data_IF_824304386451
#
_entry.id   IF_824304386451
#
_cell.length_a   1.000
_cell.length_b   1.000
_cell.length_c   1.000
_cell.angle_alpha   90.00
_cell.angle_beta   90.00
_cell.angle_gamma   90.00
#
_symmetry.space_group_name_H-M   'P 1'
#
loop_
_entity.id
_entity.type
_entity.pdbx_description
1 polymer ?
#
# COMPACT_ATOMS: atom_id res chain seq x y z
N UNK A 1 17.79 7.13 -4.63
CA UNK A 1 18.02 6.26 -5.54
C UNK A 1 16.65 5.53 -5.66
N UNK A 2 15.84 5.53 -6.89
CA UNK A 2 14.75 4.90 -6.86
C UNK A 2 14.99 3.57 -7.34
N UNK A 3 15.21 2.81 -6.75
CA UNK A 3 14.96 1.24 -6.74
C UNK A 3 13.99 0.75 -7.71
N UNK A 4 13.99 0.14 -8.24
CA UNK A 4 12.82 -0.40 -9.22
C UNK A 4 12.61 -1.66 -8.26
N UNK A 5 11.13 -1.56 -7.72
CA UNK A 5 10.65 -2.56 -6.92
C UNK A 5 10.91 -4.18 -7.76
N UNK A 6 11.25 -5.11 -7.09
CA UNK A 6 11.29 -6.30 -7.85
C UNK A 6 10.27 -6.80 -8.25
N UNK A 7 9.39 -8.01 -8.93
CA UNK A 7 8.46 -8.03 -9.59
C UNK A 7 7.59 -8.76 -8.27
N UNK A 8 7.70 -8.89 -7.56
CA UNK A 8 6.35 -9.52 -6.16
C UNK A 8 6.06 -7.98 -5.65
N UNK A 9 7.54 -7.47 -5.69
CA UNK A 9 7.15 -5.84 -4.83
C UNK A 9 6.35 -4.69 -5.54
N UNK A 10 6.63 -5.15 -6.81
CA UNK A 10 5.57 -4.51 -8.25
C UNK A 10 3.81 -4.89 -7.99
N UNK A 11 3.74 -6.23 -7.55
CA UNK A 11 2.73 -7.09 -8.08
C UNK A 11 1.92 -6.75 -6.62
N UNK A 12 2.57 -6.27 -5.42
CA UNK A 12 2.07 -5.77 -3.69
C UNK A 12 1.60 -4.30 -4.33
N UNK A 13 2.27 -3.64 -4.82
CA UNK A 13 1.96 -2.31 -5.72
C UNK A 13 0.76 -2.26 -5.92
N UNK A 14 1.07 -2.95 -6.97
CA UNK A 14 -0.66 -2.71 -8.07
C UNK A 14 -1.52 -3.43 -7.22
N UNK A 15 -1.74 -4.45 -6.47
CA UNK A 15 -2.90 -4.99 -5.48
C UNK A 15 -3.13 -4.12 -4.67
N UNK A 16 -2.33 -3.26 -3.69
CA UNK A 16 -2.77 -2.08 -3.18
C UNK A 16 -3.29 -0.95 -3.36
N UNK A 17 -2.97 -0.30 -4.98
CA UNK A 17 -3.49 0.25 -5.74
C UNK A 17 -5.06 -0.04 -6.30
N UNK A 18 -5.24 -1.20 -6.22
CA UNK A 18 -6.62 -1.62 -6.65
C UNK A 18 -7.36 -1.78 -5.38
N UNK A 19 -7.11 -2.31 -4.63
CA UNK A 19 -7.25 -1.83 -3.33
C UNK A 19 -7.72 -0.39 -2.43
N UNK A 20 -6.99 0.02 -2.64
CA UNK A 20 -7.25 1.80 -2.41
C UNK A 20 -7.93 2.47 -3.24
N UNK A 21 -8.50 2.19 -4.45
CA UNK A 21 -9.13 2.54 -5.20
C UNK A 21 -10.84 2.30 -4.51
N UNK A 22 -10.95 0.47 -4.36
CA UNK A 22 -11.92 0.41 -3.71
C UNK A 22 -12.52 1.03 -2.72
N UNK A 23 -11.58 1.14 -2.05
CA UNK A 23 -11.31 1.72 -0.64
C UNK A 23 -11.60 2.90 -0.24
N UNK A 24 -11.41 3.88 -1.31
CA UNK A 24 -11.66 5.12 -1.99
C UNK A 24 -13.04 5.72 -1.85
N UNK A 25 -13.40 4.57 -2.95
CA UNK A 25 -15.06 4.89 -3.61
C UNK A 25 -15.44 4.50 -2.33
N UNK A 26 -15.76 3.80 -1.59
CA UNK A 26 -16.44 2.96 -0.54
C UNK A 26 -16.56 3.87 0.75
N UNK A 27 -15.55 4.57 1.03
CA UNK A 27 -15.42 5.54 2.91
C UNK A 27 -14.55 6.59 2.31
N UNK A 28 -14.55 6.88 1.26
CA UNK A 28 -13.96 8.14 0.84
C UNK A 28 -12.56 8.62 1.55
N UNK A 29 -11.74 7.57 1.75
CA UNK A 29 -10.02 7.45 2.19
C UNK A 29 -9.25 8.29 1.46
N UNK A 30 -7.81 9.05 2.07
CA UNK A 30 -6.95 9.42 1.57
C UNK A 30 -5.87 8.32 1.32
N UNK A 31 -5.00 8.43 0.84
CA UNK A 31 -3.47 7.70 0.30
C UNK A 31 -3.07 7.16 1.35
N UNK A 32 -2.83 8.39 2.47
CA UNK A 32 -2.17 7.98 3.65
C UNK A 32 -2.98 7.13 4.83
N UNK A 33 -4.42 7.41 4.93
CA UNK A 33 -5.37 7.12 5.64
C UNK A 33 -5.41 5.37 4.89
N UNK A 34 -5.43 5.50 4.07
CA UNK A 34 -5.62 3.86 3.22
C UNK A 34 -4.22 3.09 4.11
N UNK A 35 -2.82 3.50 3.82
CA UNK A 35 -1.84 2.75 4.41
C UNK A 35 -1.76 2.70 5.66
N UNK A 36 -2.22 3.69 6.57
CA UNK A 36 -2.49 3.70 7.92
C UNK A 36 -3.27 2.45 8.10
N UNK A 37 -4.31 2.31 7.86
CA UNK A 37 -5.33 1.12 7.99
C UNK A 37 -4.71 -0.52 7.42
N UNK A 38 -4.64 -0.15 6.17
CA UNK A 38 -3.53 -1.67 6.20
C UNK A 38 -2.47 -2.36 6.63
N UNK A 39 -1.97 -1.11 6.99
CA UNK A 39 -0.92 -1.90 7.62
C UNK A 39 -1.32 -2.53 9.11
N UNK A 40 -2.74 -1.97 9.80
CA UNK A 40 -3.21 -2.84 11.23
C UNK A 40 -3.54 -4.15 10.47
N UNK A 41 -3.55 -4.69 9.63
CA UNK A 41 -4.37 -5.77 9.19
C UNK A 41 -3.34 -6.66 9.78
N UNK A 42 -3.71 -8.17 9.96
CA UNK A 42 -2.47 -8.98 10.65
C UNK A 42 -2.18 -9.84 9.45
N UNK A 43 -3.10 -10.59 8.44
CA UNK A 43 -3.34 -10.73 7.34
C UNK A 43 -2.82 -10.34 6.20
N UNK A 44 -2.34 -9.00 6.03
CA UNK A 44 -1.19 -8.26 5.00
C UNK A 44 -0.43 -9.13 4.53
N UNK A 45 -0.21 -9.74 3.54
CA UNK A 45 1.26 -10.03 3.11
C UNK A 45 2.34 -9.09 3.39
N UNK A 46 3.30 -10.16 3.45
CA UNK A 46 4.88 -9.39 3.91
C UNK A 46 5.46 -8.52 2.81
N UNK A 47 4.99 -8.90 1.63
CA UNK A 47 5.94 -7.98 0.01
C UNK A 47 4.50 -6.69 0.41
N UNK A 48 3.35 -6.61 1.10
CA UNK A 48 2.40 -5.70 1.05
C UNK A 48 2.56 -4.57 1.74
N UNK A 49 3.01 -5.64 3.29
CA UNK A 49 3.53 -4.66 4.40
C UNK A 49 4.76 -3.95 4.01
N UNK A 50 5.83 -4.35 3.30
CA UNK A 50 7.18 -3.60 2.87
C UNK A 50 6.63 -2.75 2.00
N UNK A 51 5.95 -2.94 1.22
CA UNK A 51 5.41 -1.68 0.21
C UNK A 51 5.31 -0.75 0.55
N UNK A 52 3.62 -1.08 1.69
CA UNK A 52 3.27 0.07 2.14
C UNK A 52 3.58 1.08 3.19
N UNK A 53 4.55 0.01 3.85
CA UNK A 53 5.95 0.86 5.17
C UNK A 53 6.29 1.90 4.20
N UNK A 54 7.44 1.62 2.95
CA UNK A 54 7.87 2.72 2.10
C UNK A 54 7.44 3.52 1.78
N UNK A 55 6.12 3.20 1.07
CA UNK A 55 5.20 4.51 0.71
C UNK A 55 4.76 5.52 1.31
N UNK A 56 4.28 5.02 2.43
CA UNK A 56 4.02 6.05 4.18
C UNK A 56 5.45 6.64 4.57
N UNK A 57 6.48 6.40 4.68
CA UNK A 57 7.61 6.99 4.41
C UNK A 57 8.01 7.97 3.90
N UNK A 58 7.44 7.47 2.33
CA UNK A 58 7.77 8.76 1.56
C UNK A 58 6.97 9.71 1.06
N UNK A 59 5.86 9.47 2.09
CA UNK A 59 4.67 10.14 1.83
C UNK A 59 4.79 11.59 2.56
N UNK A 60 5.54 11.83 4.02
CA UNK A 60 5.80 12.55 4.44
C UNK A 60 6.59 13.55 4.06
#
# INVERSE_FOLDING_TARGET
MGGQLCRYHQQAYDRLMDAFISWRAALNVDWRGFLDEVLKLPELGEWAREVAENLLERAQ
#
